data_IF_077298851023
#
_entry.id   IF_077298851023
#
_cell.length_a   1.000
_cell.length_b   1.000
_cell.length_c   1.000
_cell.angle_alpha   90.00
_cell.angle_beta   90.00
_cell.angle_gamma   90.00
#
_symmetry.space_group_name_H-M   'P 1'
#
loop_
_entity.id
_entity.type
_entity.pdbx_description
1 polymer ?
#
# COMPACT_ATOMS: atom_id res chain seq x y z
N UNK A 1 9.63 2.81 3.08
CA UNK A 1 8.74 2.63 2.72
C UNK A 1 7.42 3.51 3.48
N UNK A 2 7.84 4.54 2.60
CA UNK A 2 6.79 6.25 3.46
C UNK A 2 5.52 6.31 3.42
N UNK A 3 5.02 5.34 2.21
CA UNK A 3 3.00 4.95 2.17
C UNK A 3 2.41 3.83 2.69
N UNK A 4 3.35 3.15 2.87
CA UNK A 4 3.12 1.75 3.09
C UNK A 4 2.27 1.42 4.21
N UNK A 5 1.83 2.12 5.58
CA UNK A 5 0.92 1.71 5.72
C UNK A 5 -0.69 2.75 5.32
N UNK A 6 -0.64 3.94 5.08
CA UNK A 6 -1.51 4.34 4.03
C UNK A 6 -1.81 3.36 2.98
N UNK A 7 -1.20 2.29 2.29
CA UNK A 7 -1.99 2.02 1.17
C UNK A 7 -2.29 0.12 1.76
N UNK A 8 -2.22 -0.01 2.99
CA UNK A 8 -2.41 -1.17 3.60
C UNK A 8 -3.73 -0.80 4.54
N UNK A 9 -3.99 0.72 5.03
CA UNK A 9 -5.33 0.91 5.55
C UNK A 9 -5.78 1.05 4.75
N UNK A 10 -5.91 1.72 3.39
CA UNK A 10 -6.73 2.00 2.53
C UNK A 10 -8.12 0.97 2.10
N UNK A 11 -8.84 0.70 2.58
CA UNK A 11 -10.15 -0.32 2.51
C UNK A 11 -10.88 0.34 1.22
N UNK A 12 -10.65 1.32 0.53
CA UNK A 12 -11.98 2.26 -0.23
C UNK A 12 -11.11 2.16 -1.69
N UNK A 13 -10.01 1.95 -1.71
CA UNK A 13 -9.20 1.70 -3.07
C UNK A 13 -8.89 3.79 -3.30
N UNK A 14 -9.13 4.44 -1.82
CA UNK A 14 -8.97 6.05 -2.02
C UNK A 14 -7.32 6.24 -2.77
N UNK A 15 -6.57 5.87 -2.13
CA UNK A 15 -4.63 6.26 -2.04
C UNK A 15 -4.93 6.02 -3.51
N UNK A 16 -5.18 5.26 -4.61
CA UNK A 16 -5.11 5.02 -5.90
C UNK A 16 -5.54 6.13 -6.46
N UNK A 17 -6.83 6.40 -6.07
CA UNK A 17 -7.81 7.88 -6.35
C UNK A 17 -7.17 9.16 -6.57
N UNK A 18 -6.56 9.48 -4.99
CA UNK A 18 -5.80 10.75 -4.67
C UNK A 18 -4.34 10.72 -5.64
N UNK A 19 -3.94 9.63 -5.81
CA UNK A 19 -2.27 9.76 -6.20
C UNK A 19 -2.25 9.87 -7.85
N UNK A 20 -3.50 9.18 -8.54
CA UNK A 20 -3.82 9.43 -9.85
C UNK A 20 -4.14 10.79 -10.61
N UNK A 21 -4.51 11.53 -9.36
CA UNK A 21 -5.36 12.73 -9.82
C UNK A 21 -3.88 13.80 -9.31
N UNK A 22 -2.49 13.48 -8.73
CA UNK A 22 -1.55 13.87 -8.88
C UNK A 22 -0.93 13.64 -9.99
N UNK A 23 -1.05 13.01 -10.99
CA UNK A 23 -0.16 12.73 -12.10
C UNK A 23 1.12 11.93 -11.57
N UNK A 24 0.94 11.58 -10.42
CA UNK A 24 1.96 10.98 -9.94
C UNK A 24 1.87 9.20 -10.15
N UNK A 25 1.09 8.53 -10.38
CA UNK A 25 0.76 7.54 -10.90
C UNK A 25 1.94 6.31 -10.77
N UNK A 26 2.92 6.77 -9.83
CA UNK A 26 4.33 6.13 -9.23
C UNK A 26 3.40 4.47 -8.59
N UNK A 27 2.62 4.17 -8.51
CA UNK A 27 2.37 2.47 -8.29
C UNK A 27 1.31 1.78 -8.60
N UNK A 28 1.65 0.75 -9.43
CA UNK A 28 0.78 -0.31 -9.97
C UNK A 28 0.20 -1.20 -8.92
N UNK A 29 -0.67 -1.95 -9.30
CA UNK A 29 -1.23 -2.31 -8.60
C UNK A 29 -0.36 -3.72 -7.84
N UNK A 30 0.43 -4.06 -8.89
CA UNK A 30 1.74 -5.17 -8.51
C UNK A 30 2.68 -4.42 -7.43
N UNK A 31 3.14 -3.49 -7.47
CA UNK A 31 3.84 -2.77 -6.21
C UNK A 31 3.16 -3.03 -4.88
N UNK A 32 1.71 -2.39 -5.13
CA UNK A 32 0.89 -2.31 -3.70
C UNK A 32 0.71 -3.47 -2.95
N UNK A 33 0.52 -4.59 -3.87
CA UNK A 33 0.39 -6.21 -3.59
C UNK A 33 1.68 -6.90 -2.94
N UNK A 34 2.62 -6.37 -3.30
CA UNK A 34 3.80 -6.78 -2.88
C UNK A 34 4.03 -5.87 -1.48
N UNK A 35 4.30 -4.61 -1.37
CA UNK A 35 3.47 -3.54 -0.31
C UNK A 35 2.73 -4.47 0.75
N UNK A 36 1.57 -4.84 -0.06
CA UNK A 36 0.87 -5.69 1.37
C UNK A 36 0.69 -6.69 1.91
N UNK A 37 1.87 -7.76 0.98
CA UNK A 37 2.32 -9.01 1.29
C UNK A 37 3.29 -8.58 2.43
N UNK A 38 4.43 -7.87 2.22
CA UNK A 38 5.66 -7.60 3.06
C UNK A 38 4.64 -6.43 4.58
N UNK A 39 3.98 -6.27 4.38
CA UNK A 39 2.99 -5.66 5.74
C UNK A 39 2.90 -6.90 6.46
N UNK A 40 2.05 -8.06 5.54
CA UNK A 40 1.33 -8.72 5.88
C UNK A 40 2.18 -10.03 6.77
N UNK A 41 4.08 -9.84 6.04
CA UNK A 41 4.91 -10.96 7.12
C UNK A 41 5.42 -9.64 7.80
N UNK A 42 5.64 -8.70 8.16
CA UNK A 42 5.83 -7.86 8.80
C UNK A 42 5.17 -8.22 10.65
N UNK A 43 3.39 -7.59 10.32
CA UNK A 43 2.88 -8.29 10.82
C UNK A 43 2.77 -9.70 11.67
N UNK A 44 2.81 -10.53 10.87
CA UNK A 44 3.08 -11.90 11.57
C UNK A 44 3.85 -12.21 11.77
N UNK A 45 5.62 -11.47 11.69
CA UNK A 45 6.64 -11.37 12.69
C UNK A 45 6.42 -10.82 13.68
N UNK A 46 6.13 -9.80 13.92
CA UNK A 46 5.86 -8.94 15.31
C UNK A 46 4.67 -9.65 16.38
N UNK A 47 3.70 -9.82 15.80
CA UNK A 47 2.48 -10.74 16.71
C UNK A 47 2.62 -12.15 16.69
N UNK A 48 3.47 -12.69 16.42
CA UNK A 48 4.36 -14.23 17.23
C UNK A 48 5.38 -14.14 18.19
#
# INVERSE_FOLDING_TARGET
>A
MRYMKEIVEDKSLDFFTKWERRGKAAYTQEDIDVIRNEWAKFMVKTYI
#
